data_IF_206406213959
#
_entry.id   IF_206406213959
#
_cell.length_a   1.000
_cell.length_b   1.000
_cell.length_c   1.000
_cell.angle_alpha   90.00
_cell.angle_beta   90.00
_cell.angle_gamma   90.00
#
_symmetry.space_group_name_H-M   'P 1'
#
loop_
_entity.id
_entity.type
_entity.pdbx_description
1 polymer ?
#
# COMPACT_ATOMS: atom_id res chain seq x y z
N UNK A 1 -20.38 -11.67 -26.21
CA UNK A 1 -20.64 -13.37 -25.78
C UNK A 1 -22.32 -12.95 -25.18
N UNK A 2 -23.16 -14.51 -25.47
CA UNK A 2 -24.04 -14.21 -24.92
C UNK A 2 -24.63 -14.44 -23.57
N UNK A 3 -25.33 -13.98 -22.89
CA UNK A 3 -25.26 -13.86 -21.32
C UNK A 3 -25.82 -14.97 -20.77
N UNK A 4 -25.02 -15.58 -19.83
CA UNK A 4 -25.48 -17.03 -18.81
C UNK A 4 -26.86 -17.39 -18.40
N UNK A 5 -27.17 -17.73 -19.25
CA UNK A 5 -28.93 -18.16 -19.06
C UNK A 5 -29.38 -19.01 -17.70
N UNK A 6 -28.48 -19.88 -17.66
CA UNK A 6 -28.73 -20.84 -16.55
C UNK A 6 -27.83 -20.85 -15.20
N UNK A 7 -27.98 -19.75 -14.31
CA UNK A 7 -26.71 -19.58 -13.20
C UNK A 7 -26.12 -21.05 -12.12
N UNK A 8 -27.14 -21.64 -12.25
CA UNK A 8 -27.14 -23.19 -11.16
C UNK A 8 -26.25 -24.39 -11.80
N UNK A 9 -26.76 -24.41 -13.01
CA UNK A 9 -26.06 -25.46 -13.90
C UNK A 9 -24.42 -24.75 -14.65
N UNK A 10 -24.04 -23.42 -14.53
CA UNK A 10 -23.03 -22.71 -15.12
C UNK A 10 -22.43 -22.87 -13.82
N UNK A 11 -22.76 -22.35 -12.93
CA UNK A 11 -21.97 -22.44 -11.09
C UNK A 11 -21.29 -23.42 -10.78
N UNK A 12 -21.70 -25.02 -10.84
CA UNK A 12 -22.08 -26.34 -10.80
C UNK A 12 -20.51 -27.05 -11.54
N UNK A 13 -20.88 -26.62 -12.50
CA UNK A 13 -19.88 -26.91 -13.70
C UNK A 13 -18.59 -26.36 -13.34
N UNK A 14 -18.15 -24.92 -13.45
CA UNK A 14 -17.22 -24.30 -12.73
C UNK A 14 -16.33 -24.74 -11.17
N UNK A 15 -17.23 -25.35 -10.58
CA UNK A 15 -16.56 -26.10 -9.07
C UNK A 15 -16.06 -27.80 -9.61
N UNK A 16 -16.29 -28.25 -10.89
CA UNK A 16 -16.05 -29.71 -10.92
C UNK A 16 -15.21 -29.71 -10.48
N UNK A 17 -13.95 -31.16 -10.13
CA UNK A 17 -12.83 -31.27 -10.03
C UNK A 17 -11.79 -31.52 -11.15
N UNK A 18 -12.07 -32.39 -12.49
CA UNK A 18 -11.74 -32.31 -13.33
C UNK A 18 -11.99 -31.35 -14.59
N UNK A 19 -12.25 -30.18 -13.99
CA UNK A 19 -12.79 -28.99 -15.19
C UNK A 19 -11.08 -28.19 -15.14
N UNK A 20 -10.74 -28.86 -16.44
CA UNK A 20 -9.32 -27.64 -16.52
C UNK A 20 -9.25 -26.22 -16.58
N UNK A 21 -7.91 -25.71 -15.95
CA UNK A 21 -8.23 -24.25 -14.98
C UNK A 21 -8.40 -22.81 -16.39
N UNK A 22 -7.80 -24.32 -17.91
CA UNK A 22 -7.94 -23.07 -18.78
C UNK A 22 -9.47 -22.79 -18.91
N UNK A 23 -10.91 -23.66 -18.92
CA UNK A 23 -11.73 -23.36 -19.44
C UNK A 23 -12.55 -22.67 -18.09
N UNK A 24 -11.75 -23.13 -17.00
CA UNK A 24 -12.75 -22.31 -15.40
C UNK A 24 -12.72 -20.96 -15.74
N UNK A 25 -11.35 -20.44 -16.11
CA UNK A 25 -10.98 -18.90 -16.92
C UNK A 25 -11.90 -18.47 -17.82
N UNK A 26 -12.45 -19.21 -19.02
CA UNK A 26 -12.96 -18.84 -20.19
C UNK A 26 -14.35 -18.90 -19.47
N UNK A 27 -14.88 -19.06 -18.31
CA UNK A 27 -16.29 -19.70 -17.61
C UNK A 27 -16.38 -18.14 -16.95
N UNK A 28 -15.22 -18.22 -16.05
CA UNK A 28 -15.51 -16.84 -15.10
C UNK A 28 -15.10 -15.56 -16.06
N UNK A 29 -14.62 -15.70 -17.31
CA UNK A 29 -14.53 -14.55 -17.85
C UNK A 29 -16.03 -14.04 -18.51
N UNK A 30 -16.48 -15.51 -18.68
CA UNK A 30 -18.16 -15.00 -19.77
C UNK A 30 -18.92 -14.23 -18.20
N UNK A 31 -18.90 -14.81 -16.73
CA UNK A 31 -19.67 -13.59 -15.97
C UNK A 31 -19.01 -12.76 -15.45
N UNK A 32 -17.40 -12.04 -15.26
CA UNK A 32 -16.88 -11.20 -15.60
C UNK A 32 -17.89 -9.93 -16.32
N UNK A 33 -17.91 -10.56 -18.08
CA UNK A 33 -18.32 -9.72 -19.18
C UNK A 33 -19.97 -9.31 -18.82
N UNK A 34 -20.83 -10.48 -18.08
CA UNK A 34 -22.20 -10.51 -18.22
C UNK A 34 -22.51 -9.65 -16.58
N UNK A 35 -21.53 -8.76 -15.70
CA UNK A 35 -21.71 -8.74 -14.04
C UNK A 35 -22.82 -7.62 -13.75
N UNK A 36 -23.26 -7.47 -14.81
CA UNK A 36 -24.06 -5.90 -14.93
C UNK A 36 -25.57 -6.84 -14.22
N UNK A 37 -25.46 -7.92 -14.37
CA UNK A 37 -27.22 -8.85 -13.72
C UNK A 37 -27.03 -8.94 -12.38
N UNK A 38 -25.44 -7.88 -11.44
CA UNK A 38 -25.78 -7.74 -10.51
C UNK A 38 -26.18 -6.97 -9.77
N UNK A 39 -26.68 -5.32 -10.75
CA UNK A 39 -27.12 -4.57 -10.58
C UNK A 39 -28.75 -4.65 -10.96
N UNK A 40 -29.45 -5.89 -10.94
CA UNK A 40 -30.91 -6.22 -11.60
C UNK A 40 -31.69 -7.12 -10.57
N UNK A 41 -33.04 -7.32 -10.54
CA UNK A 41 -33.69 -7.75 -9.34
C UNK A 41 -32.69 -9.26 -9.18
N UNK A 42 -31.99 -10.06 -10.28
CA UNK A 42 -31.43 -11.31 -10.05
C UNK A 42 -30.40 -11.27 -9.39
N UNK A 43 -29.72 -10.43 -8.60
CA UNK A 43 -28.63 -10.18 -7.43
C UNK A 43 -28.94 -10.82 -7.10
N UNK A 44 -29.73 -11.79 -5.95
CA UNK A 44 -29.86 -12.44 -4.93
C UNK A 44 -29.59 -13.99 -5.66
N UNK A 45 -30.04 -14.14 -6.80
CA UNK A 45 -29.98 -15.45 -7.30
C UNK A 45 -28.49 -15.42 -7.76
N UNK A 46 -27.68 -14.56 -8.27
CA UNK A 46 -26.79 -14.31 -8.66
C UNK A 46 -25.50 -14.81 -7.86
N UNK A 47 -25.82 -14.55 -6.19
CA UNK A 47 -25.02 -14.79 -5.42
C UNK A 47 -25.40 -15.87 -4.21
N UNK A 48 -26.49 -16.53 -4.70
CA UNK A 48 -26.82 -17.98 -4.07
C UNK A 48 -25.75 -18.93 -5.31
N UNK A 49 -25.86 -18.58 -6.65
CA UNK A 49 -24.95 -19.57 -7.33
C UNK A 49 -23.52 -19.41 -7.25
N UNK A 50 -23.20 -18.20 -7.68
CA UNK A 50 -22.02 -18.06 -7.77
C UNK A 50 -20.88 -18.08 -6.56
N UNK A 51 -21.59 -16.64 -5.39
CA UNK A 51 -20.65 -16.69 -3.88
C UNK A 51 -19.96 -17.88 -3.90
N UNK A 52 -20.66 -18.68 -3.37
CA UNK A 52 -20.05 -20.26 -2.89
C UNK A 52 -19.05 -20.90 -3.73
N UNK A 53 -19.28 -20.88 -5.30
CA UNK A 53 -18.61 -21.24 -6.29
C UNK A 53 -17.41 -21.02 -6.79
N UNK A 54 -17.52 -19.53 -6.33
CA UNK A 54 -16.11 -18.23 -6.31
C UNK A 54 -15.61 -18.19 -5.16
N UNK A 55 -15.70 -18.55 -4.10
CA UNK A 55 -15.23 -18.97 -2.47
C UNK A 55 -14.47 -20.34 -2.95
N UNK A 56 -15.16 -21.42 -3.41
CA UNK A 56 -14.33 -22.79 -3.68
C UNK A 56 -13.27 -22.78 -4.25
N UNK A 57 -13.19 -21.75 -5.87
CA UNK A 57 -11.91 -21.37 -6.35
C UNK A 57 -10.97 -20.87 -5.73
N UNK A 58 -11.12 -20.26 -4.97
CA UNK A 58 -10.26 -19.22 -4.41
C UNK A 58 -9.69 -19.88 -3.18
N UNK A 59 -10.47 -20.72 -2.46
CA UNK A 59 -10.17 -21.56 -0.80
C UNK A 59 -9.92 -23.23 -1.57
N UNK A 60 -10.22 -23.55 -2.69
CA UNK A 60 -10.54 -25.23 -2.51
C UNK A 60 -9.64 -25.56 -3.77
N UNK A 61 -10.13 -25.20 -4.54
CA UNK A 61 -10.14 -25.94 -6.50
C UNK A 61 -8.63 -24.92 -6.82
N UNK A 62 -8.02 -24.06 -6.20
CA UNK A 62 -6.90 -23.45 -6.85
C UNK A 62 -6.10 -23.28 -5.55
N UNK A 63 -5.02 -23.07 -5.83
CA UNK A 63 -3.65 -22.18 -4.82
C UNK A 63 -3.16 -21.15 -5.05
N UNK A 64 -2.30 -20.43 -4.27
CA UNK A 64 -2.04 -19.19 -4.35
C UNK A 64 -1.23 -19.49 -5.21
N UNK A 65 -1.34 -18.43 -6.65
CA UNK A 65 -0.55 -18.47 -7.67
C UNK A 65 0.55 -16.82 -7.11
N UNK A 66 1.99 -17.15 -7.62
CA UNK A 66 2.96 -16.24 -7.52
C UNK A 66 3.86 -16.32 -9.22
N UNK A 67 3.68 -16.50 -9.90
CA UNK A 67 3.61 -16.64 -11.13
C UNK A 67 2.60 -16.09 -12.35
N UNK A 68 2.92 -15.25 -13.11
CA UNK A 68 1.71 -15.51 -14.23
C UNK A 68 1.37 -16.31 -15.16
N UNK A 69 0.27 -17.13 -14.75
CA UNK A 69 -0.17 -17.86 -15.18
C UNK A 69 -1.67 -18.26 -15.38
N UNK A 70 -2.25 -18.87 -16.13
CA UNK A 70 -3.52 -19.39 -16.03
C UNK A 70 -4.70 -19.03 -14.91
N UNK A 71 -4.16 -19.48 -13.54
CA UNK A 71 -4.37 -20.12 -12.32
C UNK A 71 -4.51 -19.28 -11.33
N UNK A 72 -3.24 -17.98 -11.78
CA UNK A 72 -3.59 -16.85 -11.23
C UNK A 72 -4.44 -15.95 -11.98
N UNK A 73 -4.17 -15.54 -13.16
CA UNK A 73 -5.50 -15.16 -13.73
C UNK A 73 -6.85 -15.53 -13.87
N UNK A 74 -7.61 -16.71 -13.21
CA UNK A 74 -8.65 -17.27 -13.05
C UNK A 74 -8.69 -16.69 -11.78
N UNK A 75 -7.70 -16.76 -10.58
CA UNK A 75 -7.85 -15.91 -9.40
C UNK A 75 -8.40 -14.81 -9.55
N UNK A 76 -7.50 -14.00 -9.62
CA UNK A 76 -7.27 -12.75 -10.42
C UNK A 76 -8.80 -11.96 -10.42
N UNK A 77 -9.47 -12.59 -11.60
CA UNK A 77 -11.27 -12.49 -11.97
C UNK A 77 -12.07 -12.47 -11.06
N UNK A 78 -11.42 -14.02 -10.26
CA UNK A 78 -12.70 -13.48 -9.41
C UNK A 78 -12.49 -12.79 -8.11
N UNK A 79 -11.43 -12.72 -7.82
CA UNK A 79 -11.61 -11.76 -6.80
C UNK A 79 -11.80 -9.98 -7.43
N UNK A 80 -11.64 -9.54 -8.85
CA UNK A 80 -12.07 -8.86 -9.46
C UNK A 80 -13.89 -8.93 -9.21
N UNK A 81 -14.62 -10.24 -9.61
CA UNK A 81 -15.99 -10.10 -9.33
C UNK A 81 -16.57 -9.87 -7.98
N UNK A 82 -15.78 -10.08 -7.57
CA UNK A 82 -16.56 -9.77 -5.77
C UNK A 82 -16.09 -8.31 -5.37
N UNK A 83 -15.15 -7.74 -5.66
CA UNK A 83 -15.04 -6.61 -5.38
C UNK A 83 -15.77 -5.45 -6.42
N UNK A 84 -16.76 -5.89 -7.23
CA UNK A 84 -17.51 -5.34 -7.89
C UNK A 84 -18.63 -5.52 -7.85
N UNK A 85 -19.11 -6.15 -6.68
CA UNK A 85 -20.22 -7.15 -6.15
C UNK A 85 -21.35 -5.32 -5.62
N UNK A 86 -22.50 -5.45 -5.92
CA UNK A 86 -23.38 -4.07 -4.89
C UNK A 86 -23.41 -4.51 -3.79
N UNK A 87 -22.60 -3.05 -3.02
CA UNK A 87 -22.80 -3.19 -1.61
C UNK A 87 -24.53 -2.75 -1.05
N UNK A 88 -25.54 -3.71 -1.34
CA UNK A 88 -26.68 -3.29 -1.08
C UNK A 88 -27.83 -4.39 0.21
N UNK A 89 -29.03 -4.03 0.69
CA UNK A 89 -29.03 -5.33 1.66
C UNK A 89 -29.29 -6.89 0.95
N UNK A 90 -28.93 -7.09 0.00
CA UNK A 90 -29.21 -8.43 -0.65
C UNK A 90 -27.74 -8.70 -0.49
N UNK A 91 -26.65 -8.52 -0.45
CA UNK A 91 -25.62 -8.69 -0.03
C UNK A 91 -25.19 -9.17 1.50
N UNK A 92 -26.07 -8.71 2.10
CA UNK A 92 -25.77 -8.95 3.84
C UNK A 92 -25.71 -10.24 4.18
N UNK A 93 -25.92 -11.39 3.59
CA UNK A 93 -25.96 -12.23 4.08
C UNK A 93 -24.86 -13.13 3.88
N UNK A 94 -24.07 -12.45 3.19
CA UNK A 94 -23.31 -13.54 1.88
C UNK A 94 -21.64 -12.08 3.03
N UNK A 95 -22.01 -11.30 3.46
CA UNK A 95 -20.91 -10.05 4.06
C UNK A 95 -20.01 -11.07 4.78
N UNK A 96 -20.48 -12.10 5.66
CA UNK A 96 -19.55 -12.25 6.44
C UNK A 96 -18.21 -13.02 5.90
N UNK A 97 -19.02 -13.97 5.28
CA UNK A 97 -18.46 -15.13 4.66
C UNK A 97 -17.14 -14.51 3.11
N UNK A 98 -17.78 -13.54 2.84
CA UNK A 98 -16.68 -12.89 1.53
C UNK A 98 -15.44 -11.81 2.40
N UNK A 99 -15.90 -10.84 3.71
CA UNK A 99 -14.73 -10.93 4.39
C UNK A 99 -13.91 -12.40 4.83
N UNK A 100 -14.08 -12.82 5.72
CA UNK A 100 -13.44 -13.84 4.84
C UNK A 100 -12.35 -14.43 4.05
N UNK A 101 -13.19 -14.71 3.40
CA UNK A 101 -12.65 -14.77 2.03
C UNK A 101 -11.43 -14.17 1.41
N UNK A 102 -12.08 -12.75 1.44
CA UNK A 102 -11.35 -11.54 1.06
C UNK A 102 -9.71 -11.79 2.29
N UNK A 103 -9.87 -11.93 3.47
CA UNK A 103 -8.85 -12.12 4.59
C UNK A 103 -7.08 -13.03 4.43
N UNK A 104 -8.19 -14.45 3.86
CA UNK A 104 -7.51 -15.30 3.88
C UNK A 104 -6.67 -14.74 2.38
N UNK A 105 -7.67 -14.80 1.09
CA UNK A 105 -7.08 -14.11 0.21
C UNK A 105 -5.67 -13.38 0.26
N UNK A 106 -6.02 -12.40 1.08
CA UNK A 106 -4.69 -11.12 1.55
C UNK A 106 -3.96 -11.55 2.26
N UNK A 107 -4.29 -12.58 3.08
CA UNK A 107 -3.12 -13.10 3.77
C UNK A 107 -1.94 -14.44 3.17
N UNK A 108 -2.17 -14.77 2.44
CA UNK A 108 -1.93 -16.32 1.37
C UNK A 108 -1.40 -16.13 -0.37
N UNK A 109 -2.22 -14.72 -0.64
CA UNK A 109 -1.90 -14.88 -2.00
C UNK A 109 -1.17 -13.63 -2.73
N UNK A 110 -0.85 -13.57 -3.87
CA UNK A 110 0.27 -12.50 -4.32
C UNK A 110 -0.27 -10.83 -4.30
N UNK A 111 0.33 -9.88 -4.11
CA UNK A 111 0.12 -8.63 -4.24
C UNK A 111 -0.97 -8.02 -5.01
N UNK A 112 -1.24 -8.52 -6.23
CA UNK A 112 -1.97 -7.50 -7.08
C UNK A 112 -3.38 -8.44 -6.41
N UNK A 113 -3.59 -9.84 -6.17
CA UNK A 113 -5.24 -9.96 -5.31
C UNK A 113 -5.15 -9.39 -3.89
N UNK A 114 -4.38 -9.67 -3.44
CA UNK A 114 -4.29 -8.46 -2.08
C UNK A 114 -4.51 -7.15 -2.03
N UNK A 115 -4.09 -6.20 -3.01
CA UNK A 115 -4.98 -5.20 -3.53
C UNK A 115 -6.04 -4.78 -3.85
N UNK A 116 -6.90 -5.84 -3.86
CA UNK A 116 -8.07 -6.00 -4.58
C UNK A 116 -9.28 -6.49 -3.10
N UNK A 117 -8.33 -7.33 -2.31
CA UNK A 117 -8.73 -7.89 -1.37
C UNK A 117 -8.87 -7.21 0.15
N UNK A 118 -7.95 -5.56 -0.08
CA UNK A 118 -7.60 -4.96 0.86
C UNK A 118 -8.80 -3.54 0.87
N UNK A 119 -8.95 -3.65 -0.64
CA UNK A 119 -10.69 -2.81 -1.01
C UNK A 119 -11.85 -3.40 -0.61
N UNK A 120 -11.97 -4.51 -0.95
CA UNK A 120 -12.94 -5.66 -0.53
C UNK A 120 -13.49 -5.26 0.99
N UNK A 121 -12.09 -5.62 1.89
CA UNK A 121 -12.57 -5.71 3.20
C UNK A 121 -12.90 -3.99 3.80
N UNK A 122 -11.81 -3.01 3.33
CA UNK A 122 -12.45 -1.73 3.47
C UNK A 122 -14.02 -1.42 3.91
N UNK A 123 -14.25 -1.63 1.95
CA UNK A 123 -15.67 -1.44 1.46
C UNK A 123 -16.61 -2.32 2.60
N UNK A 124 -15.99 -3.43 3.17
CA UNK A 124 -17.37 -4.11 3.42
C UNK A 124 -17.33 -3.68 5.17
N UNK A 125 -16.33 -3.33 5.74
CA UNK A 125 -16.00 -2.69 7.02
C UNK A 125 -17.10 -1.06 6.95
N UNK A 126 -16.68 -0.66 5.60
CA UNK A 126 -17.49 0.67 5.83
C UNK A 126 -19.14 0.46 5.44
N UNK A 127 -19.51 -0.66 4.98
CA UNK A 127 -21.15 0.00 4.37
C UNK A 127 -22.18 -1.25 5.35
N UNK A 128 -21.61 -2.26 6.28
CA UNK A 128 -21.88 -3.16 6.93
C UNK A 128 -21.55 -2.96 8.41
N UNK A 129 -21.28 -1.91 8.85
CA UNK A 129 -21.50 -1.55 10.48
C UNK A 129 -22.95 -1.62 10.94
N UNK A 130 -22.76 -2.36 12.07
CA UNK A 130 -21.50 -2.83 13.06
C UNK A 130 -21.00 -4.38 13.01
N UNK A 131 -22.07 -5.02 12.24
CA UNK A 131 -22.26 -6.41 12.13
C UNK A 131 -20.62 -6.82 12.27
N UNK A 132 -19.88 -6.58 11.56
CA UNK A 132 -18.32 -7.06 11.27
C UNK A 132 -17.48 -6.89 12.56
N UNK A 133 -17.58 -6.10 13.13
CA UNK A 133 -16.70 -5.61 14.27
C UNK A 133 -15.91 -6.55 15.06
N UNK A 134 -15.89 -8.17 15.11
CA UNK A 134 -15.42 -9.22 15.47
C UNK A 134 -14.52 -9.81 14.61
N UNK A 135 -14.55 -9.75 13.37
CA UNK A 135 -13.99 -10.03 11.88
C UNK A 135 -12.95 -8.67 11.84
N UNK A 136 -12.93 -7.56 12.75
CA UNK A 136 -11.71 -6.66 12.57
C UNK A 136 -10.08 -6.99 12.73
N UNK A 137 -10.23 -8.01 14.32
CA UNK A 137 -8.96 -7.93 14.50
C UNK A 137 -8.15 -8.80 13.59
N UNK A 138 -8.76 -10.01 12.91
CA UNK A 138 -7.76 -10.49 12.14
C UNK A 138 -6.79 -9.69 11.11
N UNK A 139 -7.19 -8.53 11.06
CA UNK A 139 -7.25 -7.83 9.91
C UNK A 139 -5.72 -6.74 10.69
N UNK A 140 -5.82 -6.47 12.01
CA UNK A 140 -5.50 -5.43 12.66
C UNK A 140 -4.00 -6.22 13.02
N UNK A 141 -4.06 -7.71 13.02
CA UNK A 141 -2.94 -8.90 13.03
C UNK A 141 -2.46 -9.15 12.24
N UNK A 142 -2.58 -9.06 10.53
CA UNK A 142 -2.24 -9.00 9.66
C UNK A 142 -1.60 -7.80 9.10
N UNK A 143 -1.64 -6.90 9.89
CA UNK A 143 -0.91 -5.39 9.62
C UNK A 143 -0.03 -5.55 10.79
N UNK A 144 0.14 -6.21 12.08
CA UNK A 144 1.17 -6.43 12.69
C UNK A 144 2.09 -7.26 12.21
N UNK A 145 1.55 -8.18 11.24
CA UNK A 145 2.75 -9.17 10.55
C UNK A 145 3.31 -8.75 9.31
N UNK A 146 2.77 -7.57 8.41
CA UNK A 146 3.53 -7.00 7.64
C UNK A 146 4.60 -6.11 8.27
N UNK A 147 3.88 -5.11 9.14
CA UNK A 147 5.18 -4.50 9.82
C UNK A 147 6.21 -4.88 10.65
N UNK A 148 5.95 -6.17 11.36
CA UNK A 148 7.08 -7.07 11.51
C UNK A 148 8.04 -7.41 10.82
N UNK A 149 7.22 -7.70 9.49
CA UNK A 149 8.71 -8.30 8.19
C UNK A 149 8.78 -7.22 7.31
N UNK A 150 8.44 -5.82 7.41
CA UNK A 150 8.81 -4.77 6.94
C UNK A 150 10.45 -4.76 6.79
N UNK A 151 11.38 -4.87 7.70
CA UNK A 151 12.48 -4.79 7.12
C UNK A 151 13.17 -5.80 6.49
N UNK A 152 12.81 -7.30 6.63
CA UNK A 152 12.71 -8.61 6.04
C UNK A 152 12.42 -8.00 4.22
N UNK A 153 11.02 -7.75 4.24
CA UNK A 153 10.99 -6.97 3.21
C UNK A 153 12.03 -6.14 2.21
N UNK A 154 12.34 -5.27 2.76
CA UNK A 154 13.50 -3.87 2.61
C UNK A 154 14.85 -4.94 1.64
N UNK A 155 15.11 -6.15 2.87
CA UNK A 155 16.15 -6.83 2.57
C UNK A 155 16.17 -7.51 1.09
N UNK A 156 14.73 -8.20 1.27
CA UNK A 156 14.52 -9.24 0.18
C UNK A 156 14.78 -8.54 -1.30
N UNK A 157 14.33 -6.97 -1.40
CA UNK A 157 14.07 -6.04 -2.37
C UNK A 157 15.37 -5.96 -2.96
N UNK A 158 16.17 -4.60 -1.98
CA UNK A 158 17.34 -4.16 -2.08
C UNK A 158 18.60 -4.72 -1.79
N UNK A 159 18.50 -6.15 -1.16
CA UNK A 159 20.21 -6.98 -0.84
C UNK A 159 20.01 -7.89 -1.76
N UNK A 160 19.06 -8.99 -1.73
CA UNK A 160 19.05 -9.93 -2.75
C UNK A 160 19.06 -9.82 -4.43
N UNK A 161 18.38 -8.77 -4.48
CA UNK A 161 17.64 -8.54 -5.66
C UNK A 161 18.56 -7.57 -6.56
N UNK A 162 19.12 -6.96 -6.07
CA UNK A 162 20.80 -6.35 -6.53
C UNK A 162 21.96 -7.37 -6.32
N UNK A 163 21.91 -8.14 -6.05
CA UNK A 163 23.06 -9.16 -6.40
C UNK A 163 22.36 -10.26 -7.63
N UNK A 164 21.46 -10.46 -8.27
CA UNK A 164 20.88 -10.81 -9.23
C UNK A 164 20.68 -10.24 -10.97
N UNK A 165 21.39 -8.71 -10.44
CA UNK A 165 21.61 -7.96 -11.62
C UNK A 165 22.39 -8.73 -12.80
N UNK A 166 21.59 -9.44 -13.84
CA UNK A 166 22.25 -9.98 -15.02
C UNK A 166 22.20 -8.74 -16.36
N UNK A 167 23.24 -8.37 -16.45
CA UNK A 167 23.60 -7.12 -17.48
C UNK A 167 22.48 -7.82 -18.62
N UNK A 168 21.44 -7.04 -19.09
CA UNK A 168 20.24 -7.24 -20.34
C UNK A 168 22.13 -6.36 -21.45
N UNK A 169 22.85 -7.11 -21.99
CA UNK A 169 23.93 -6.48 -22.93
C UNK A 169 22.32 -6.46 -24.28
N UNK A 170 22.98 -5.63 -25.07
CA UNK A 170 21.71 -5.34 -25.82
C UNK A 170 22.62 -6.65 -27.39
N UNK A 171 21.54 -7.21 -27.04
CA UNK A 171 22.09 -8.59 -28.25
C UNK A 171 21.84 -8.00 -29.86
N UNK A 172 23.00 -7.66 -30.52
CA UNK A 172 22.77 -8.20 -32.31
C UNK A 172 22.54 -9.01 -32.89
N UNK A 173 21.90 -9.25 -34.01
CA UNK A 173 21.42 -10.54 -34.39
C UNK A 173 22.56 -11.40 -35.12
N UNK A 174 22.81 -12.60 -34.39
CA UNK A 174 23.39 -13.10 -35.47
C UNK A 174 22.50 -15.02 -35.26
N UNK A 175 22.78 -15.50 -36.49
CA UNK A 175 21.83 -17.03 -36.51
C UNK A 175 23.08 -18.11 -36.33
N UNK A 176 23.54 -18.92 -35.84
CA UNK A 176 23.84 -20.35 -36.25
C UNK A 176 23.17 -21.83 -35.12
N UNK A 177 23.31 -22.72 -35.50
CA UNK A 177 22.49 -23.80 -35.52
C UNK A 177 23.40 -25.08 -34.58
N UNK A 178 22.42 -25.71 -34.11
CA UNK A 178 22.87 -27.08 -33.16
C UNK A 178 23.56 -27.18 -32.30
N UNK A 179 23.67 -28.23 -31.07
CA UNK A 179 23.99 -29.22 -29.49
C UNK A 179 23.20 -28.92 -28.82
N UNK A 180 22.63 -30.08 -28.53
CA UNK A 180 22.26 -30.88 -27.03
C UNK A 180 22.85 -30.86 -25.80
N UNK A 181 21.42 -30.66 -24.82
CA UNK A 181 21.91 -31.17 -23.69
C UNK A 181 21.88 -30.56 -21.96
N UNK A 182 21.16 -30.28 -21.48
CA UNK A 182 20.78 -30.31 -20.27
C UNK A 182 20.24 -28.99 -19.28
N UNK A 183 18.90 -29.24 -19.08
CA UNK A 183 18.39 -28.63 -17.57
C UNK A 183 18.79 -27.55 -17.20
N UNK A 184 18.24 -26.15 -17.63
CA UNK A 184 17.27 -25.60 -16.41
C UNK A 184 16.43 -24.47 -17.10
N UNK A 185 14.87 -24.76 -16.75
CA UNK A 185 13.92 -24.31 -17.46
C UNK A 185 14.01 -22.56 -17.90
N UNK A 186 14.03 -22.40 -18.94
CA UNK A 186 13.45 -20.87 -19.62
C UNK A 186 12.15 -20.47 -19.16
N UNK A 187 11.80 -19.77 -17.81
CA UNK A 187 10.69 -19.48 -17.78
C UNK A 187 10.97 -18.36 -17.28
N UNK A 188 11.44 -16.57 -17.74
CA UNK A 188 11.56 -15.80 -17.15
C UNK A 188 9.47 -15.24 -17.03
N UNK A 189 9.14 -15.70 -16.31
CA UNK A 189 8.03 -15.02 -15.98
C UNK A 189 7.75 -14.08 -14.82
N UNK A 190 7.22 -13.20 -14.93
CA UNK A 190 7.10 -11.57 -13.82
C UNK A 190 7.00 -12.82 -12.71
N UNK A 191 7.87 -12.81 -11.64
CA UNK A 191 7.65 -13.47 -10.31
C UNK A 191 6.90 -12.55 -9.40
N UNK A 192 5.49 -12.43 -9.51
CA UNK A 192 4.95 -11.76 -8.13
C UNK A 192 5.08 -11.93 -6.55
N UNK A 193 5.14 -10.73 -6.10
CA UNK A 193 5.19 -10.72 -4.59
C UNK A 193 4.25 -11.25 -3.90
N UNK A 194 4.42 -11.77 -2.54
CA UNK A 194 3.25 -12.11 -1.83
C UNK A 194 3.01 -10.68 -1.38
N UNK A 195 1.57 -11.32 -1.00
CA UNK A 195 0.77 -9.71 -0.02
C UNK A 195 1.65 -9.29 0.89
N UNK A 196 2.42 -10.60 2.03
CA UNK A 196 2.97 -10.00 3.29
C UNK A 196 4.25 -9.64 2.69
N UNK A 197 4.38 -9.17 1.98
CA UNK A 197 6.17 -8.59 1.20
C UNK A 197 5.69 -7.63 0.31
N UNK A 198 4.73 -7.10 0.55
CA UNK A 198 4.54 -6.16 -0.40
C UNK A 198 4.41 -4.52 0.18
N UNK A 199 5.14 -3.80 -0.55
CA UNK A 199 4.83 -1.95 -0.26
C UNK A 199 3.64 -1.50 -0.50
N UNK A 200 2.96 -1.64 -1.76
CA UNK A 200 1.47 -1.36 -2.08
C UNK A 200 0.64 -1.84 -1.04
N UNK A 201 0.76 -2.99 -0.21
CA UNK A 201 -0.17 -3.38 0.26
C UNK A 201 0.26 -2.79 2.03
N UNK A 202 1.37 -2.20 2.35
CA UNK A 202 1.78 -1.50 3.60
C UNK A 202 1.27 -0.01 3.38
N UNK A 203 1.36 0.68 1.97
CA UNK A 203 0.92 1.84 1.79
C UNK A 203 -0.97 1.97 1.73
N UNK A 204 -1.60 0.93 1.59
CA UNK A 204 -3.32 1.10 1.69
C UNK A 204 -3.48 0.63 3.21
N UNK A 205 -2.59 -0.08 3.66
CA UNK A 205 -3.10 -0.52 5.45
C UNK A 205 -3.29 0.27 6.66
N UNK A 206 -2.30 1.66 6.57
CA UNK A 206 -2.87 3.10 7.82
C UNK A 206 -4.09 3.53 7.21
N UNK A 207 -4.53 3.75 5.95
CA UNK A 207 -6.11 4.14 6.15
C UNK A 207 -7.07 3.47 6.30
N UNK A 208 -7.21 1.75 6.08
CA UNK A 208 -7.72 1.38 6.57
C UNK A 208 -7.79 1.07 8.52
N UNK A 209 -6.49 1.03 9.07
CA UNK A 209 -6.24 1.00 10.48
C UNK A 209 -6.67 2.05 10.75
N UNK A 210 -6.73 3.40 10.61
CA UNK A 210 -7.34 4.72 11.29
C UNK A 210 -8.73 4.55 11.06
N UNK A 211 -9.60 4.59 9.66
CA UNK A 211 -10.92 3.98 9.63
C UNK A 211 -11.43 3.21 10.79
N UNK A 212 -10.69 2.41 10.97
CA UNK A 212 -10.94 0.69 11.87
C UNK A 212 -11.31 2.06 13.28
N UNK A 213 -10.40 2.47 13.87
CA UNK A 213 -10.03 3.13 15.23
C UNK A 213 -10.99 4.12 15.38
N UNK A 214 -11.13 5.16 14.48
CA UNK A 214 -12.31 5.72 14.16
C UNK A 214 -13.72 5.25 14.51
N UNK A 215 -13.86 4.39 14.09
CA UNK A 215 -14.96 2.98 14.07
C UNK A 215 -15.33 2.65 15.76
N UNK A 216 -14.43 1.78 15.74
CA UNK A 216 -13.73 1.22 17.20
C UNK A 216 -13.09 1.85 18.04
N UNK A 217 -13.19 2.78 18.59
CA UNK A 217 -12.78 3.82 19.45
C UNK A 217 -11.29 2.62 20.53
N UNK A 218 -12.53 1.27 21.02
CA UNK A 218 -12.06 0.44 21.90
C UNK A 218 -11.10 -0.32 21.54
N UNK A 219 -10.47 -0.60 20.28
CA UNK A 219 -9.40 -0.96 19.63
C UNK A 219 -8.13 -0.64 19.49
N UNK A 220 -8.32 0.95 19.98
CA UNK A 220 -7.22 1.76 19.78
C UNK A 220 -6.16 0.85 21.22
N UNK A 221 -6.62 1.36 22.17
CA UNK A 221 -5.77 0.61 23.63
C UNK A 221 -5.56 -0.58 23.39
N UNK A 222 -6.07 -1.70 23.07
CA UNK A 222 -5.73 -2.96 23.21
C UNK A 222 -4.74 -3.25 21.68
N UNK A 223 -4.79 -2.22 20.44
CA UNK A 223 -3.74 -2.62 19.31
C UNK A 223 -2.60 -1.62 19.36
N UNK A 224 -2.49 -0.55 19.69
CA UNK A 224 -1.64 0.58 19.89
C UNK A 224 -0.04 0.27 20.46
N UNK A 225 0.06 -0.22 21.60
CA UNK A 225 0.79 -0.92 22.58
C UNK A 225 1.52 -1.53 21.67
N UNK A 226 1.24 -2.24 20.71
CA UNK A 226 2.01 -3.34 19.82
C UNK A 226 2.22 -2.75 18.22
N UNK A 227 1.27 -2.14 17.68
CA UNK A 227 1.14 -1.47 16.14
C UNK A 227 2.17 -0.40 16.30
N UNK A 228 2.20 0.77 16.99
CA UNK A 228 3.20 1.75 16.68
C UNK A 228 4.75 1.29 16.82
N UNK A 229 5.19 0.70 17.63
CA UNK A 229 6.85 0.61 17.51
C UNK A 229 7.10 -0.13 16.42
N UNK A 230 6.40 -0.65 16.06
CA UNK A 230 6.80 -1.98 14.45
C UNK A 230 6.58 -0.58 13.53
N UNK A 231 5.66 0.31 13.36
CA UNK A 231 5.39 1.27 12.62
C UNK A 231 6.71 2.35 12.38
N UNK A 232 7.12 2.87 13.82
CA UNK A 232 7.98 3.73 14.09
C UNK A 232 9.01 3.08 13.49
N UNK A 233 9.54 1.64 13.71
CA UNK A 233 10.88 0.91 13.46
C UNK A 233 10.50 0.76 11.80
N UNK A 234 9.37 0.42 11.43
CA UNK A 234 9.32 0.49 9.91
C UNK A 234 9.57 1.76 9.41
N UNK A 235 9.05 3.03 9.29
CA UNK A 235 9.64 4.37 8.78
C UNK A 235 11.12 4.97 9.03
N UNK A 236 11.80 4.27 9.97
CA UNK A 236 13.18 4.19 10.54
C UNK A 236 14.20 3.56 9.16
N UNK A 237 13.33 2.30 8.72
CA UNK A 237 14.36 1.81 7.74
C UNK A 237 14.94 2.55 6.27
N UNK A 238 16.78 2.23 6.50
CA UNK A 238 16.82 2.81 5.55
C UNK A 238 16.75 2.02 4.29
N UNK A 239 16.68 2.77 3.09
CA UNK A 239 17.06 2.16 1.50
C UNK A 239 18.06 2.12 1.30
N UNK A 240 18.89 1.89 0.20
CA UNK A 240 20.06 2.30 -0.03
C UNK A 240 20.67 3.25 -0.91
N UNK A 241 21.93 3.65 -0.06
CA UNK A 241 22.40 5.02 -0.92
C UNK A 241 21.90 5.39 -2.12
N UNK A 242 22.15 4.03 -3.35
CA UNK A 242 22.43 4.05 -4.11
C UNK A 242 21.36 3.27 -5.03
N UNK A 243 20.32 3.67 -5.73
CA UNK A 243 19.06 2.72 -5.97
C UNK A 243 19.19 2.60 -7.94
N UNK A 244 19.58 1.38 -7.91
CA UNK A 244 20.10 0.81 -9.35
C UNK A 244 18.46 1.17 -10.43
N UNK A 245 18.71 1.33 -11.46
CA UNK A 245 17.68 2.06 -11.84
C UNK A 245 16.20 0.91 -12.50
N UNK A 246 16.48 -0.38 -12.44
CA UNK A 246 15.53 -1.46 -12.05
C UNK A 246 14.74 -1.18 -11.05
N UNK A 247 15.34 -0.97 -9.80
CA UNK A 247 14.48 -1.20 -8.23
C UNK A 247 14.12 -0.05 -7.88
N UNK A 248 14.42 1.59 -8.99
CA UNK A 248 13.32 2.53 -8.72
C UNK A 248 12.34 2.63 -8.26
N UNK A 249 11.51 1.65 -8.99
CA UNK A 249 10.17 1.66 -8.78
C UNK A 249 9.96 1.19 -7.16
N UNK A 250 10.29 -0.09 -6.56
CA UNK A 250 10.23 -0.57 -5.68
C UNK A 250 11.07 0.30 -4.78
N UNK A 251 11.94 1.26 -5.05
CA UNK A 251 12.28 2.15 -3.71
C UNK A 251 11.52 3.48 -3.88
N UNK A 252 10.70 3.95 -4.81
CA UNK A 252 9.22 4.55 -4.87
C UNK A 252 8.27 4.07 -3.97
N UNK A 253 7.89 2.67 -4.39
CA UNK A 253 7.18 2.05 -3.18
C UNK A 253 7.59 1.80 -1.63
N UNK A 254 8.42 1.30 -1.78
CA UNK A 254 8.79 1.71 -0.12
C UNK A 254 9.10 3.47 0.60
N UNK A 255 9.08 4.12 0.04
CA UNK A 255 8.97 6.10 0.54
C UNK A 255 7.71 5.79 0.50
N UNK A 256 6.79 5.63 -0.70
CA UNK A 256 5.26 5.34 -0.65
C UNK A 256 4.74 5.02 0.69
N UNK A 257 5.34 3.91 0.98
CA UNK A 257 4.62 2.66 1.93
C UNK A 257 5.30 3.73 3.47
N UNK A 258 6.37 4.01 3.90
CA UNK A 258 6.61 5.01 4.66
C UNK A 258 6.15 6.04 5.20
N UNK A 259 5.79 7.09 3.93
CA UNK A 259 5.18 8.24 4.15
C UNK A 259 3.45 8.14 4.51
N UNK A 260 3.00 6.92 3.61
CA UNK A 260 1.72 6.40 4.71
C UNK A 260 1.96 6.12 6.09
N UNK A 261 2.44 5.66 6.32
CA UNK A 261 2.50 5.20 7.98
C UNK A 261 2.70 6.11 8.82
N UNK A 262 3.96 6.95 8.32
CA UNK A 262 4.24 8.60 8.85
C UNK A 262 2.55 9.17 8.86
N UNK A 263 1.87 9.47 7.61
CA UNK A 263 0.67 10.10 7.95
C UNK A 263 -0.13 9.38 9.02
N UNK A 264 -0.36 8.49 9.30
CA UNK A 264 -1.15 7.26 10.36
C UNK A 264 -0.93 8.11 11.35
N UNK A 265 1.19 8.17 12.08
CA UNK A 265 1.31 8.35 13.07
C UNK A 265 1.18 9.73 13.42
N UNK A 266 1.04 10.10 12.17
CA UNK A 266 0.92 12.12 12.53
C UNK A 266 -0.80 12.22 12.94
N UNK A 267 -1.30 11.49 12.47
CA UNK A 267 -2.63 11.61 13.18
C UNK A 267 -2.68 11.25 14.32
N UNK A 268 -2.12 10.21 14.89
CA UNK A 268 -2.03 9.91 16.61
C UNK A 268 -1.76 10.71 17.14
N UNK A 269 -1.26 11.43 16.53
CA UNK A 269 -0.32 12.45 17.75
C UNK A 269 -1.65 13.46 18.86
N UNK A 270 -2.67 13.80 18.09
CA UNK A 270 -3.16 14.85 18.67
C UNK A 270 -4.29 13.83 20.04
N UNK A 271 -4.55 12.77 19.20
CA UNK A 271 -5.42 11.87 20.66
C UNK A 271 -4.72 11.08 21.19
N UNK A 272 -3.54 10.46 20.85
CA UNK A 272 -2.57 9.19 21.72
C UNK A 272 -1.23 9.84 22.02
N UNK A 273 -1.05 10.97 22.16
CA UNK A 273 -0.16 11.52 22.68
C UNK A 273 1.15 10.93 23.34
N UNK A 274 0.34 10.47 24.49
CA UNK A 274 0.85 9.58 25.57
C UNK A 274 1.68 8.20 24.57
N UNK A 275 1.23 7.66 23.85
CA UNK A 275 1.70 6.15 23.45
C UNK A 275 2.94 7.14 22.54
N UNK A 276 2.58 7.84 21.61
CA UNK A 276 3.55 8.87 20.53
C UNK A 276 4.95 9.34 21.32
N UNK A 277 5.06 9.84 22.50
CA UNK A 277 5.84 10.72 23.46
C UNK A 277 7.22 9.67 23.45
N UNK A 278 7.21 8.61 23.70
CA UNK A 278 8.53 7.60 24.05
C UNK A 278 8.81 7.54 22.66
N UNK A 279 8.37 7.64 21.44
CA UNK A 279 8.95 7.54 20.16
C UNK A 279 9.09 8.93 19.20
N UNK A 280 8.86 9.85 19.50
CA UNK A 280 8.74 11.64 19.33
C UNK A 280 10.20 11.59 18.35
N UNK A 281 11.39 11.42 18.82
CA UNK A 281 12.65 11.36 18.34
C UNK A 281 12.80 11.01 17.20
N UNK A 282 12.24 9.63 16.81
CA UNK A 282 12.31 8.74 15.94
C UNK A 282 11.95 9.05 14.50
N UNK A 283 10.03 9.70 15.09
CA UNK A 283 9.28 9.99 13.92
C UNK A 283 9.93 11.22 13.56
N UNK A 284 10.37 12.26 14.49
CA UNK A 284 10.84 13.81 13.20
C UNK A 284 12.03 13.19 12.68
N UNK A 285 13.08 12.52 12.85
CA UNK A 285 14.31 11.54 12.64
C UNK A 285 13.91 11.18 11.26
N UNK A 286 12.80 10.25 11.08
CA UNK A 286 12.23 9.76 10.12
C UNK A 286 11.94 10.54 9.31
N UNK A 287 10.92 11.53 9.62
CA UNK A 287 10.28 12.88 8.55
C UNK A 287 11.38 13.52 7.65
N UNK A 288 12.37 13.73 8.33
CA UNK A 288 13.45 14.41 7.78
C UNK A 288 14.12 13.55 6.81
N UNK A 289 14.42 12.53 7.45
CA UNK A 289 15.46 11.48 6.50
C UNK A 289 14.92 11.48 5.25
N UNK A 290 12.94 11.20 5.57
CA UNK A 290 12.39 10.71 4.44
C UNK A 290 12.08 11.82 2.95
N UNK A 291 12.66 13.08 4.08
CA UNK A 291 12.36 13.85 2.82
C UNK A 291 13.10 14.38 2.39
N UNK A 292 14.68 14.35 2.58
CA UNK A 292 16.25 13.96 2.21
C UNK A 292 16.44 13.02 0.92
N UNK A 293 15.36 11.73 1.46
CA UNK A 293 15.71 10.25 0.64
C UNK A 293 14.79 10.40 -0.79
N UNK A 294 13.56 10.96 -0.39
CA UNK A 294 12.42 10.56 -1.22
C UNK A 294 12.86 11.32 -2.57
N UNK A 295 12.43 10.46 -3.92
CA UNK A 295 12.58 10.75 -4.86
C UNK A 295 11.80 12.02 -5.33
N UNK A 296 12.04 13.09 -6.50
CA UNK A 296 10.59 13.92 -6.66
C UNK A 296 9.45 13.57 -7.56
N UNK A 297 8.99 12.83 -6.54
CA UNK A 297 7.30 12.83 -6.28
C UNK A 297 6.43 13.84 -5.62
N UNK A 298 6.14 14.33 -6.22
CA UNK A 298 5.17 15.06 -5.87
C UNK A 298 4.55 15.00 -4.72
N UNK A 299 3.39 13.91 -5.05
CA UNK A 299 2.64 13.30 -4.12
C UNK A 299 2.78 12.91 -2.90
N UNK A 300 4.08 12.06 -2.65
CA UNK A 300 5.02 11.75 -1.72
C UNK A 300 5.71 12.92 -1.11
N UNK A 301 5.98 13.74 -1.67
CA UNK A 301 6.77 14.94 -0.85
C UNK A 301 5.39 15.73 -0.69
N UNK A 302 4.27 16.06 -1.14
CA UNK A 302 3.10 17.06 -0.13
C UNK A 302 2.50 16.14 0.82
N UNK A 303 2.66 15.00 1.08
CA UNK A 303 2.27 14.01 2.16
C UNK A 303 3.08 14.15 3.15
N UNK A 304 4.65 14.17 3.14
CA UNK A 304 5.58 14.43 4.13
C UNK A 304 5.25 15.81 4.63
N UNK A 305 5.10 16.89 3.73
CA UNK A 305 4.98 18.29 4.00
C UNK A 305 3.95 18.78 5.14
N UNK A 306 2.81 17.96 4.53
CA UNK A 306 1.40 17.31 5.74
C UNK A 306 1.68 17.10 6.94
N UNK A 307 2.54 15.64 6.98
CA UNK A 307 3.42 15.48 8.10
C UNK A 307 3.66 16.34 9.14
N UNK A 308 4.95 17.00 8.33
CA UNK A 308 6.05 17.60 9.10
C UNK A 308 4.90 18.72 9.59
N UNK A 309 4.27 19.52 8.83
CA UNK A 309 2.96 20.71 9.65
C UNK A 309 2.40 19.89 10.98
N UNK A 310 1.61 18.73 10.78
CA UNK A 310 1.25 17.86 12.03
C UNK A 310 1.88 17.79 13.25
N UNK A 311 3.35 17.52 12.76
CA UNK A 311 3.87 17.72 14.07
C UNK A 311 4.45 19.30 14.69
N UNK A 312 4.55 20.21 13.76
CA UNK A 312 4.85 21.10 14.20
C UNK A 312 3.66 22.13 15.40
N UNK A 313 2.62 21.68 14.38
CA UNK A 313 1.49 22.41 15.16
C UNK A 313 0.97 21.40 16.71
N UNK A 314 1.78 20.88 17.44
CA UNK A 314 1.94 19.97 18.15
C UNK A 314 3.42 19.86 19.16
N UNK A 315 3.07 19.44 20.79
CA UNK A 315 4.46 19.27 21.42
C UNK A 315 5.21 18.74 20.77
N UNK A 316 5.24 17.62 20.01
CA UNK A 316 6.27 17.13 19.41
C UNK A 316 7.21 17.53 18.52
N UNK A 317 6.79 19.10 17.90
CA UNK A 317 8.13 19.82 17.65
C UNK A 317 9.58 19.83 17.83
N UNK A 318 9.77 19.85 19.37
CA UNK A 318 11.00 19.79 19.82
C UNK A 318 11.75 18.91 19.06
N UNK A 319 10.92 17.56 18.85
CA UNK A 319 12.23 16.56 18.16
C UNK A 319 12.63 17.22 16.74
N UNK A 320 12.13 18.11 16.42
CA UNK A 320 12.82 18.57 15.26
C UNK A 320 13.86 19.82 15.40
N UNK A 321 14.07 20.44 16.37
CA UNK A 321 14.56 21.38 16.22
C UNK A 321 16.22 21.04 16.40
N UNK A 322 16.62 20.34 16.64
CA UNK A 322 18.37 19.45 16.23
C UNK A 322 18.21 19.27 15.01
N UNK A 323 17.13 18.82 13.92
CA UNK A 323 16.87 18.88 12.25
C UNK A 323 16.87 20.34 11.49
N UNK A 324 16.28 21.36 12.17
CA UNK A 324 16.30 22.82 11.27
C UNK A 324 16.82 22.73 10.57
N UNK A 325 18.34 22.56 10.71
CA UNK A 325 19.40 23.06 9.57
C UNK A 325 18.85 22.42 8.08
N UNK A 326 18.90 21.04 8.34
CA UNK A 326 18.33 20.05 6.94
C UNK A 326 16.94 20.73 6.97
N UNK A 327 15.97 20.80 7.29
CA UNK A 327 15.06 21.60 7.69
C UNK A 327 14.55 22.98 6.35
N UNK A 328 15.65 24.04 6.43
CA UNK A 328 15.62 25.10 6.41
C UNK A 328 16.24 25.00 4.83
N UNK A 329 17.25 23.89 4.58
CA UNK A 329 17.34 23.46 3.19
C UNK A 329 15.77 23.81 1.64
N UNK A 330 16.08 24.38 0.96
CA UNK A 330 14.54 24.56 0.05
C UNK A 330 14.31 23.20 -0.67
N UNK A 331 15.84 22.88 -0.99
CA UNK A 331 16.08 21.50 -2.20
C UNK A 331 15.64 20.20 -1.22
N UNK A 332 15.80 20.27 0.09
CA UNK A 332 15.26 19.12 0.85
C UNK A 332 13.77 18.59 1.19
N UNK A 333 12.98 20.77 1.28
CA UNK A 333 11.39 20.74 1.36
C UNK A 333 10.92 20.40 0.34
N UNK A 334 11.20 20.98 -1.04
CA UNK A 334 9.97 20.73 -2.21
C UNK A 334 10.67 20.30 -3.40
N UNK A 335 12.26 19.49 -3.20
CA UNK A 335 13.06 18.46 -4.22
C UNK A 335 13.96 19.55 -5.32
N UNK A 336 14.27 18.79 -6.14
CA UNK A 336 15.09 19.27 -7.53
C UNK A 336 14.23 19.24 -8.59
N UNK A 337 13.13 18.20 -8.63
CA UNK A 337 12.10 18.48 -9.92
C UNK A 337 11.19 19.67 -9.96
N UNK A 338 11.29 20.21 -11.46
CA UNK A 338 10.40 21.19 -11.68
C UNK A 338 8.92 20.84 -11.23
N UNK A 339 8.12 19.92 -11.38
CA UNK A 339 7.33 19.42 -11.24
C UNK A 339 6.68 19.79 -9.62
N UNK A 340 7.61 19.55 -8.68
CA UNK A 340 7.67 19.13 -7.09
C UNK A 340 7.92 21.26 -7.17
N UNK A 341 8.70 21.30 -7.84
CA UNK A 341 9.04 23.34 -7.57
C UNK A 341 7.88 24.04 -7.37
N UNK A 342 7.33 23.96 -8.97
CA UNK A 342 5.83 24.79 -9.27
C UNK A 342 4.93 24.38 -8.26
N UNK A 343 4.60 23.07 -7.88
CA UNK A 343 3.35 22.96 -6.99
C UNK A 343 3.70 22.68 -5.76
N UNK A 344 4.67 22.54 -5.16
CA UNK A 344 4.56 22.28 -3.26
C UNK A 344 5.34 23.54 -2.99
N UNK A 345 5.82 24.62 -3.57
CA UNK A 345 6.91 25.80 -3.18
C UNK A 345 5.73 26.46 -1.85
N UNK A 346 4.34 26.84 -2.33
CA UNK A 346 3.66 27.31 -1.53
C UNK A 346 3.20 26.80 0.01
N UNK A 347 3.37 25.42 0.14
CA UNK A 347 2.81 24.91 0.62
C UNK A 347 4.62 24.61 1.85
N UNK A 348 5.86 24.61 1.16
CA UNK A 348 6.92 24.31 1.77
C UNK A 348 7.32 25.77 2.42
N UNK A 349 7.04 26.77 2.04
CA UNK A 349 7.19 28.12 2.54
C UNK A 349 6.05 28.36 3.42
N UNK A 350 5.35 28.47 3.23
CA UNK A 350 4.33 28.43 4.45
C UNK A 350 4.60 27.51 6.31
N UNK A 351 5.23 26.41 5.73
CA UNK A 351 5.73 25.36 6.45
C UNK A 351 7.55 26.46 6.96
N UNK A 352 7.79 26.44 6.39
CA UNK A 352 9.56 27.27 6.51
C UNK A 352 9.44 28.70 7.73
N UNK A 353 8.43 28.93 7.38
CA UNK A 353 7.61 30.26 7.91
C UNK A 353 7.02 29.60 9.56
N UNK A 354 6.44 28.76 9.64
CA UNK A 354 5.67 28.28 10.87
C UNK A 354 6.99 27.74 11.74
N UNK A 355 8.15 27.03 11.35
CA UNK A 355 9.27 26.25 11.57
C UNK A 355 9.79 27.76 12.20
N UNK A 356 10.36 28.94 11.74
CA UNK A 356 10.96 29.96 12.06
C UNK A 356 10.41 30.63 13.50
N UNK A 357 9.17 30.57 12.89
CA UNK A 357 8.58 31.25 14.12
C UNK A 357 8.01 30.52 15.41
N UNK A 358 8.53 29.42 14.98
CA UNK A 358 8.04 28.18 16.36
C UNK A 358 9.71 28.17 16.99
N UNK A 359 10.92 28.39 16.51
CA UNK A 359 12.38 28.09 16.51
C UNK A 359 13.18 29.26 16.70
N UNK A 360 12.39 30.80 16.66
CA UNK A 360 12.75 32.05 17.04
C UNK A 360 13.88 32.66 17.95
N UNK A 361 13.33 31.75 18.99
CA UNK A 361 14.19 31.86 20.56
C UNK A 361 15.89 31.35 20.25
N UNK A 362 15.81 30.17 19.88
CA UNK A 362 16.89 29.26 19.40
C UNK A 362 18.03 29.15 18.18
N UNK A 363 17.26 30.16 17.13
CA UNK A 363 17.88 30.29 15.90
C UNK A 363 19.28 31.12 16.09
N UNK A 364 20.25 31.10 15.18
CA UNK A 364 21.91 32.07 15.42
C UNK A 364 21.33 32.96 14.08
N UNK A 365 21.93 34.14 14.43
CA UNK A 365 22.06 35.34 13.60
C UNK A 365 22.25 34.67 11.69
N UNK A 366 23.20 33.85 11.75
CA UNK A 366 23.04 33.09 10.48
C UNK A 366 22.10 32.31 9.46
N UNK A 367 21.53 31.71 10.47
CA UNK A 367 20.05 30.96 10.23
C UNK A 367 18.89 32.26 10.19
N UNK A 368 18.63 33.09 11.01
CA UNK A 368 17.79 34.28 11.00
C UNK A 368 17.97 35.13 9.22
N UNK A 369 19.29 35.62 8.94
CA UNK A 369 20.10 36.21 8.07
C UNK A 369 19.76 35.32 6.59
N UNK A 370 20.05 34.06 6.84
CA UNK A 370 19.06 32.98 5.55
C UNK A 370 18.08 32.87 4.87
N UNK A 371 16.86 32.92 6.26
CA UNK A 371 15.94 33.35 5.83
C UNK A 371 15.14 34.13 5.96
N UNK A 372 15.69 35.48 6.36
CA UNK A 372 15.31 36.37 5.23
C UNK A 372 15.31 37.10 4.05
N UNK A 373 16.60 36.60 3.84
CA UNK A 373 17.21 36.30 2.21
C UNK A 373 15.86 35.62 1.69
N UNK A 374 15.88 34.52 1.84
CA UNK A 374 14.82 33.73 1.28
C UNK A 374 13.72 34.22 1.26
N UNK A 375 13.14 34.60 2.28
CA UNK A 375 11.50 35.59 2.14
C UNK A 375 11.35 36.53 0.87
N UNK A 376 12.76 37.48 0.78
CA UNK A 376 13.06 38.02 0.35
C UNK A 376 12.95 37.98 -0.98
N UNK A 377 13.68 36.95 -1.69
CA UNK A 377 14.06 36.57 -2.83
C UNK A 377 12.77 36.16 -3.27
N UNK A 378 11.91 35.81 -2.58
CA UNK A 378 10.21 35.37 -2.89
C UNK A 378 9.78 36.17 -3.75
N UNK A 379 9.33 37.33 -2.45
CA UNK A 379 8.74 38.55 -2.80
C UNK A 379 9.15 39.45 -3.76
N UNK A 380 10.10 39.34 -4.52
CA UNK A 380 10.96 39.74 -5.40
C UNK A 380 10.34 38.55 -6.74
N UNK A 381 9.54 37.69 -6.56
CA UNK A 381 9.42 36.36 -7.84
C UNK A 381 7.69 36.83 -7.48
N UNK A 382 7.17 37.60 -7.12
CA UNK A 382 5.64 37.69 -7.12
C UNK A 382 5.61 38.92 -8.18
#
# INVERSE_FOLDING_TARGET
>A
MSPVQNFEQHSRHLVEPDLPIQTRLNMVMEVRDSLEIAHTAEYLNFLKCYFRAFSAILLQVTKPQFVDNPEHKLRNIVVEILNRLPHSEVLRPFVQDLLKVAMQVLTTDNEENGLICIRIIFDLLRNFRPTLEHEVQPFLDFVCKIYQNFKLTVSHFFDNMAMTGEEVKPMETSLSDQGIGGSSATATGSQLNPSTRSFKIVTESPLVVMFLFQLYSRLVQANIPQLLPLMVTAISVQGPDRVPPHLKTHFIELKGAQVKTVSFLTYLLKSYADYIRPHEENICKSIVSLLVTCSDSVSIRKELLISLKHVLGTDFRRGLFPLIDTLLEERVLVGTGRACFETLRPLAYSLLAEIVHHVRQDLSLSQVCFFFYLIISQIELI
#
